data_IF_025027478297
#
_entry.id   IF_025027478297
#
_cell.length_a   1.000
_cell.length_b   1.000
_cell.length_c   1.000
_cell.angle_alpha   90.00
_cell.angle_beta   90.00
_cell.angle_gamma   90.00
#
_symmetry.space_group_name_H-M   'P 1'
#
loop_
_entity.id
_entity.type
_entity.pdbx_description
1 polymer ?
#
# COMPACT_ATOMS: atom_id res chain seq x y z
N UNK A 1 67.52 19.09 70.26
CA UNK A 1 67.48 19.53 69.57
C UNK A 1 66.40 19.39 68.93
N UNK A 2 65.10 19.81 68.40
CA UNK A 2 63.93 20.07 68.02
C UNK A 2 64.39 20.63 66.39
N UNK A 3 64.61 20.35 65.08
CA UNK A 3 64.39 20.20 63.87
C UNK A 3 63.43 20.71 63.71
N UNK A 4 63.63 22.01 62.42
CA UNK A 4 62.07 22.87 62.29
C UNK A 4 61.57 22.23 60.42
N UNK A 5 60.43 22.35 60.55
CA UNK A 5 59.32 22.11 59.25
C UNK A 5 60.38 23.19 58.27
N UNK A 6 60.41 22.09 56.87
CA UNK A 6 60.42 22.31 55.84
C UNK A 6 59.06 21.32 54.27
N UNK A 7 58.03 22.89 54.83
CA UNK A 7 57.26 22.80 53.87
C UNK A 7 57.49 23.02 52.66
N UNK A 8 58.00 21.87 51.47
CA UNK A 8 58.06 22.04 50.05
C UNK A 8 56.88 21.86 49.26
N UNK A 9 56.04 22.60 49.20
CA UNK A 9 54.62 22.29 48.75
C UNK A 9 54.65 22.69 47.32
N UNK A 10 54.77 21.70 46.15
CA UNK A 10 54.95 21.80 45.16
C UNK A 10 54.01 22.19 44.36
N UNK A 11 53.42 23.25 44.10
CA UNK A 11 52.13 23.26 43.46
C UNK A 11 52.73 23.02 41.58
N UNK A 12 52.53 21.75 41.69
CA UNK A 12 52.51 21.31 40.47
C UNK A 12 51.00 21.78 39.51
N UNK A 13 51.21 22.97 38.85
CA UNK A 13 50.08 23.09 38.02
C UNK A 13 48.97 22.38 37.77
N UNK A 14 47.84 22.28 38.61
CA UNK A 14 47.09 21.37 38.34
C UNK A 14 46.27 21.92 36.12
N UNK A 15 46.92 20.87 35.35
CA UNK A 15 46.03 20.97 34.08
C UNK A 15 44.99 21.35 33.79
N UNK A 16 44.73 22.74 32.84
CA UNK A 16 43.10 23.28 32.98
C UNK A 16 42.51 21.81 32.13
N UNK A 17 42.14 20.98 32.93
CA UNK A 17 40.82 20.36 32.36
C UNK A 17 39.55 20.88 32.79
N UNK A 18 39.45 21.79 31.60
CA UNK A 18 37.91 22.65 31.72
C UNK A 18 37.07 21.75 32.27
N UNK A 19 36.41 22.01 33.01
CA UNK A 19 34.93 21.99 33.68
C UNK A 19 34.27 21.07 32.90
N UNK A 20 34.24 20.78 31.33
CA UNK A 20 33.59 20.45 30.55
C UNK A 20 32.13 19.65 31.02
N UNK A 21 31.07 20.64 30.96
CA UNK A 21 30.20 19.51 31.90
C UNK A 21 29.33 18.25 31.13
N UNK A 22 29.35 17.26 31.85
CA UNK A 22 28.88 15.76 31.11
C UNK A 22 27.96 16.08 29.70
N UNK A 23 27.31 16.86 29.84
CA UNK A 23 26.56 16.98 28.33
C UNK A 23 27.49 17.80 27.02
N UNK A 24 28.60 18.81 27.52
CA UNK A 24 29.44 19.20 26.78
C UNK A 24 30.19 18.00 25.86
N UNK A 25 30.10 17.13 26.85
CA UNK A 25 31.59 16.05 26.55
C UNK A 25 30.20 14.82 25.87
N UNK A 26 29.40 14.76 25.87
CA UNK A 26 27.86 14.28 25.08
C UNK A 26 28.21 15.08 23.70
N UNK A 27 28.07 16.16 23.79
CA UNK A 27 27.84 16.72 22.47
C UNK A 27 29.16 16.42 21.68
N UNK A 28 30.19 16.47 22.19
CA UNK A 28 31.40 16.19 21.60
C UNK A 28 31.32 15.14 21.08
N UNK A 29 30.95 14.24 22.07
CA UNK A 29 30.78 12.50 21.13
C UNK A 29 30.27 12.40 20.35
N UNK A 30 28.85 13.07 20.17
CA UNK A 30 27.97 12.81 19.15
C UNK A 30 28.54 13.41 17.77
N UNK A 31 29.10 14.76 17.60
CA UNK A 31 29.70 15.32 16.60
C UNK A 31 30.98 14.35 16.17
N UNK A 32 31.44 14.14 17.14
CA UNK A 32 32.93 13.51 16.71
C UNK A 32 32.42 11.72 16.20
N UNK A 33 31.30 11.57 16.60
CA UNK A 33 30.98 10.21 16.04
C UNK A 33 30.11 10.27 14.51
N UNK A 34 29.58 11.29 14.48
CA UNK A 34 28.84 11.78 13.17
C UNK A 34 29.88 12.43 11.92
N UNK A 35 30.91 12.99 12.49
CA UNK A 35 32.31 13.13 11.49
C UNK A 35 32.72 11.80 11.01
N UNK A 36 33.23 10.75 11.97
CA UNK A 36 33.75 9.85 11.91
C UNK A 36 33.03 8.85 10.76
N UNK A 37 31.84 8.55 11.22
CA UNK A 37 30.69 7.97 10.07
C UNK A 37 30.94 8.53 8.76
N UNK A 38 30.51 9.83 8.45
CA UNK A 38 31.01 10.87 7.27
C UNK A 38 31.92 10.52 6.34
N UNK A 39 33.03 9.97 7.19
CA UNK A 39 34.47 9.55 6.80
C UNK A 39 34.68 8.13 6.26
N UNK A 40 33.78 7.00 7.14
CA UNK A 40 33.93 6.04 6.39
C UNK A 40 33.17 5.61 4.80
N UNK A 41 33.81 5.08 3.74
CA UNK A 41 33.14 4.16 2.74
C UNK A 41 31.76 4.09 3.17
N UNK A 42 31.05 3.97 1.59
CA UNK A 42 29.47 4.45 1.59
C UNK A 42 28.47 2.78 2.56
N UNK A 43 29.44 1.94 2.05
CA UNK A 43 29.11 0.72 2.80
C UNK A 43 29.02 0.32 4.12
N UNK A 44 30.09 1.39 4.69
CA UNK A 44 30.59 1.10 5.96
C UNK A 44 29.84 2.36 7.30
N UNK A 45 29.05 3.07 6.59
CA UNK A 45 28.13 4.23 7.08
C UNK A 45 26.90 3.83 8.09
N UNK A 46 26.53 2.97 7.73
CA UNK A 46 25.32 2.30 8.85
C UNK A 46 25.69 1.21 9.85
N UNK A 47 26.88 0.50 9.96
CA UNK A 47 27.84 -0.32 10.89
C UNK A 47 28.20 0.48 12.32
N UNK A 48 27.28 -0.44 13.14
CA UNK A 48 27.34 0.09 14.48
C UNK A 48 29.19 0.24 14.96
N UNK A 49 29.39 1.07 15.54
CA UNK A 49 30.79 1.24 16.20
C UNK A 49 31.23 -0.04 16.43
N UNK A 50 32.22 -0.69 16.45
CA UNK A 50 33.30 -1.71 17.20
C UNK A 50 33.89 -1.24 18.82
N UNK A 51 33.49 -1.74 19.42
CA UNK A 51 34.08 -1.40 21.27
C UNK A 51 35.02 -0.20 21.44
N UNK A 52 36.16 -0.82 20.42
CA UNK A 52 37.45 -0.03 20.43
C UNK A 52 37.16 1.34 19.32
N UNK A 53 36.35 1.42 18.53
CA UNK A 53 36.28 2.43 17.75
C UNK A 53 35.59 3.26 18.79
N UNK A 54 34.49 2.97 19.18
CA UNK A 54 33.36 3.81 20.41
C UNK A 54 34.75 4.22 21.35
N UNK A 55 35.23 3.44 21.99
CA UNK A 55 35.99 3.90 23.26
C UNK A 55 37.20 5.15 22.68
N UNK A 56 37.52 4.69 21.62
CA UNK A 56 38.98 5.99 21.09
C UNK A 56 37.79 7.48 20.99
N UNK A 57 36.89 7.06 20.02
CA UNK A 57 35.76 8.39 20.14
C UNK A 57 35.48 9.05 21.12
N UNK A 58 35.16 8.55 22.52
CA UNK A 58 35.20 8.67 23.62
C UNK A 58 36.33 9.69 24.52
N UNK A 59 37.34 8.71 24.11
CA UNK A 59 39.06 9.58 24.65
C UNK A 59 38.89 10.97 24.02
N UNK A 60 38.22 11.35 22.61
CA UNK A 60 38.57 12.38 21.87
C UNK A 60 37.57 13.39 22.48
N UNK A 61 36.61 12.95 22.71
CA UNK A 61 35.47 14.03 23.55
C UNK A 61 35.84 14.22 24.95
N UNK A 62 35.79 12.92 25.67
CA UNK A 62 35.91 12.84 26.99
C UNK A 62 37.28 13.38 27.91
N UNK A 63 38.44 12.95 27.58
CA UNK A 63 39.91 12.97 27.57
C UNK A 63 40.44 11.15 28.00
N UNK A 64 41.21 10.94 28.72
CA UNK A 64 41.69 9.55 29.11
C UNK A 64 40.87 9.71 30.42
N UNK A 65 40.06 7.98 30.15
CA UNK A 65 38.95 7.51 31.22
C UNK A 65 39.81 7.97 32.92
N UNK A 66 38.51 8.27 33.76
CA UNK A 66 39.10 8.59 34.86
C UNK A 66 38.62 7.28 35.35
N UNK A 67 39.76 6.70 35.99
CA UNK A 67 39.75 5.44 36.76
C UNK A 67 38.42 5.19 37.74
N UNK A 68 38.32 4.35 37.72
CA UNK A 68 36.95 3.94 38.31
C UNK A 68 35.65 4.58 37.46
N UNK A 69 35.47 4.77 36.59
CA UNK A 69 34.68 5.53 36.26
C UNK A 69 34.54 5.44 34.10
N UNK A 70 33.71 4.57 33.43
CA UNK A 70 33.40 4.43 32.32
C UNK A 70 32.33 5.47 31.54
N UNK A 71 32.57 5.91 30.71
CA UNK A 71 31.49 7.15 30.20
C UNK A 71 31.09 8.04 30.99
N UNK A 72 31.89 8.46 31.75
CA UNK A 72 31.89 9.90 33.15
C UNK A 72 30.20 8.90 33.65
N UNK A 73 30.12 7.88 33.86
CA UNK A 73 29.16 6.79 35.34
C UNK A 73 30.62 6.70 35.86
N UNK A 74 29.99 6.26 37.21
CA UNK A 74 31.07 5.50 37.82
C UNK A 74 30.66 4.18 37.39
N UNK A 75 31.92 3.23 37.48
CA UNK A 75 31.89 1.85 36.76
C UNK A 75 30.84 1.59 37.36
N UNK A 76 30.39 0.80 38.71
CA UNK A 76 29.50 0.31 39.28
C UNK A 76 28.08 0.67 38.67
N UNK A 77 27.84 1.95 38.16
CA UNK A 77 27.01 1.61 38.42
C UNK A 77 26.43 1.70 36.73
N UNK A 78 27.89 2.09 35.61
CA UNK A 78 27.89 1.58 34.69
C UNK A 78 27.57 0.20 34.18
N UNK A 79 28.18 -1.10 35.12
CA UNK A 79 28.21 -2.33 34.59
C UNK A 79 26.74 -2.73 35.33
N UNK A 80 26.19 -2.11 36.53
CA UNK A 80 24.39 -2.64 36.65
C UNK A 80 23.59 -2.06 35.54
N UNK A 81 23.71 -0.72 34.77
CA UNK A 81 22.75 -0.49 33.73
C UNK A 81 23.15 -1.56 32.82
N UNK A 82 24.44 -1.92 32.55
CA UNK A 82 24.61 -3.15 31.51
C UNK A 82 24.02 -3.95 31.60
N UNK A 83 24.05 -4.64 32.89
CA UNK A 83 23.37 -5.79 33.49
C UNK A 83 21.92 -5.80 33.09
N UNK A 84 21.47 -4.45 33.17
CA UNK A 84 19.71 -4.11 32.60
C UNK A 84 19.89 -4.31 31.25
N UNK A 85 20.50 -4.09 30.49
CA UNK A 85 20.71 -4.26 29.36
C UNK A 85 20.89 -5.02 28.16
N UNK A 86 21.96 -5.91 28.82
CA UNK A 86 22.62 -7.57 28.67
C UNK A 86 22.01 -8.18 29.56
N UNK A 87 20.39 -7.80 30.08
CA UNK A 87 19.57 -8.72 30.86
C UNK A 87 19.57 -10.31 29.83
N UNK A 88 20.17 -11.22 30.83
CA UNK A 88 20.14 -12.37 30.48
C UNK A 88 20.19 -13.36 28.89
N UNK A 89 21.93 -13.38 28.67
CA UNK A 89 22.38 -14.44 27.90
C UNK A 89 22.22 -15.68 28.33
N UNK A 90 21.47 -16.24 29.43
CA UNK A 90 20.57 -17.00 29.69
C UNK A 90 19.48 -17.57 29.21
N UNK A 91 19.06 -16.38 28.27
CA UNK A 91 17.54 -17.23 27.35
C UNK A 91 18.50 -18.70 26.79
N UNK A 92 18.59 -19.51 27.31
CA UNK A 92 17.97 -20.56 26.57
C UNK A 92 16.36 -20.52 26.12
N UNK A 93 16.52 -19.62 25.18
CA UNK A 93 15.04 -19.73 23.79
C UNK A 93 15.57 -21.39 23.61
N UNK A 94 14.58 -22.32 24.39
CA UNK A 94 14.73 -23.45 23.73
C UNK A 94 13.89 -22.97 22.45
N UNK A 95 14.95 -23.32 21.11
CA UNK A 95 14.55 -22.82 20.23
C UNK A 95 13.35 -23.24 19.69
N UNK A 96 12.09 -22.66 19.17
CA UNK A 96 10.67 -23.01 19.15
C UNK A 96 10.82 -24.10 18.64
N UNK A 97 9.87 -24.85 20.04
CA UNK A 97 9.43 -26.55 19.86
C UNK A 97 9.18 -26.95 18.06
N UNK A 98 10.22 -27.79 17.70
CA UNK A 98 10.80 -28.49 16.49
C UNK A 98 8.76 -28.92 15.45
N UNK A 99 8.02 -29.22 16.40
CA UNK A 99 6.52 -29.39 15.89
C UNK A 99 5.72 -28.36 15.65
N UNK A 100 6.23 -26.80 16.48
CA UNK A 100 5.55 -26.34 16.35
C UNK A 100 6.01 -25.11 14.82
N UNK A 101 7.36 -25.44 14.72
CA UNK A 101 7.79 -25.09 13.28
C UNK A 101 7.46 -25.97 11.95
N UNK A 102 7.22 -27.26 12.31
CA UNK A 102 7.27 -28.23 11.32
C UNK A 102 4.98 -27.87 11.20
N UNK A 103 4.63 -27.71 11.96
CA UNK A 103 3.39 -27.19 11.98
C UNK A 103 3.03 -26.10 11.38
N UNK A 104 3.59 -24.84 11.54
CA UNK A 104 3.49 -23.60 10.73
C UNK A 104 4.40 -23.68 9.11
N UNK A 105 5.37 -24.43 8.76
CA UNK A 105 5.52 -24.91 7.13
C UNK A 105 4.54 -25.81 6.95
N UNK A 106 4.14 -26.59 7.30
CA UNK A 106 2.96 -27.81 7.42
C UNK A 106 1.58 -26.77 6.48
N UNK A 107 1.16 -25.49 7.37
CA UNK A 107 -0.07 -24.81 7.03
C UNK A 107 0.57 -23.80 5.85
N UNK A 108 2.24 -22.93 5.66
CA UNK A 108 2.74 -21.93 4.70
C UNK A 108 1.97 -23.19 3.46
N UNK A 109 2.63 -24.28 3.68
CA UNK A 109 2.46 -25.37 2.02
C UNK A 109 0.74 -25.28 1.55
N UNK A 110 0.31 -25.93 2.36
CA UNK A 110 -1.32 -26.30 2.28
C UNK A 110 -1.82 -24.57 1.67
N UNK A 111 -1.51 -23.10 2.36
CA UNK A 111 -1.98 -22.42 2.04
C UNK A 111 -1.72 -22.08 0.20
N UNK A 112 -0.16 -21.97 0.12
CA UNK A 112 0.37 -22.11 -0.99
C UNK A 112 -0.15 -22.59 -2.12
N UNK A 113 -0.52 -24.06 -2.28
CA UNK A 113 -1.22 -25.14 -2.73
C UNK A 113 -2.58 -24.33 -3.12
N UNK A 114 -3.39 -24.16 -2.27
CA UNK A 114 -4.35 -23.19 -2.17
C UNK A 114 -4.67 -21.98 -3.27
N UNK A 115 -3.38 -21.12 -2.83
CA UNK A 115 -3.39 -20.18 -3.97
C UNK A 115 -3.15 -20.04 -5.34
N UNK A 116 -2.27 -21.72 -5.55
CA UNK A 116 -2.01 -22.09 -6.91
C UNK A 116 -3.33 -22.23 -7.79
N UNK A 117 -4.09 -23.36 -6.87
CA UNK A 117 -5.33 -23.55 -7.31
C UNK A 117 -6.28 -22.78 -7.90
N UNK A 118 -6.44 -21.53 -6.77
CA UNK A 118 -7.19 -20.45 -6.88
C UNK A 118 -7.00 -20.10 -8.10
N UNK A 119 -5.38 -19.60 -8.50
CA UNK A 119 -5.36 -18.87 -9.72
C UNK A 119 -5.55 -19.93 -11.02
N UNK A 120 -5.62 -20.72 -10.73
CA UNK A 120 -5.68 -21.58 -12.48
C UNK A 120 -7.86 -21.41 -12.23
N UNK A 121 -8.30 -21.73 -11.37
CA UNK A 121 -9.59 -21.14 -11.24
C UNK A 121 -9.68 -19.90 -12.02
N UNK A 122 -9.22 -18.86 -11.08
CA UNK A 122 -9.02 -17.72 -11.47
C UNK A 122 -8.97 -17.61 -13.11
N UNK A 123 -8.06 -17.68 -13.64
CA UNK A 123 -7.62 -17.90 -15.17
C UNK A 123 -8.72 -18.32 -16.04
N UNK A 124 -9.49 -19.43 -15.86
CA UNK A 124 -10.09 -20.11 -16.33
C UNK A 124 -11.41 -19.18 -16.33
N UNK A 125 -11.70 -18.68 -15.02
CA UNK A 125 -13.14 -17.75 -15.69
C UNK A 125 -12.73 -16.32 -16.14
N UNK A 126 -11.95 -16.03 -16.28
CA UNK A 126 -11.27 -15.01 -16.80
C UNK A 126 -11.38 -15.17 -18.40
N UNK A 127 -10.66 -16.11 -19.15
CA UNK A 127 -10.70 -16.36 -20.37
C UNK A 127 -12.52 -16.98 -20.99
N UNK A 128 -13.20 -17.62 -19.79
CA UNK A 128 -14.50 -17.48 -20.37
C UNK A 128 -15.07 -15.96 -20.21
N UNK A 129 -14.61 -15.19 -19.54
CA UNK A 129 -15.09 -14.23 -19.88
C UNK A 129 -14.70 -13.40 -20.91
N UNK A 130 -13.61 -13.37 -21.41
CA UNK A 130 -13.17 -12.72 -22.35
C UNK A 130 -13.84 -13.37 -23.59
N UNK A 131 -13.64 -15.01 -23.68
CA UNK A 131 -14.97 -15.06 -24.74
C UNK A 131 -16.29 -14.78 -24.89
N UNK A 132 -16.49 -14.25 -23.67
CA UNK A 132 -18.25 -13.52 -23.87
C UNK A 132 -18.13 -12.50 -24.41
N UNK A 133 -17.20 -11.25 -23.75
CA UNK A 133 -17.26 -10.29 -24.40
C UNK A 133 -17.10 -10.18 -25.78
N UNK A 134 -16.11 -11.22 -26.42
CA UNK A 134 -15.60 -11.29 -27.82
C UNK A 134 -16.92 -11.61 -28.83
N UNK A 135 -17.59 -12.46 -28.02
CA UNK A 135 -18.90 -12.68 -28.56
C UNK A 135 -19.97 -11.71 -28.92
N UNK A 136 -20.35 -11.07 -27.52
CA UNK A 136 -20.95 -9.52 -27.66
C UNK A 136 -20.38 -8.41 -28.57
N UNK A 137 -19.29 -8.66 -28.81
CA UNK A 137 -19.10 -7.46 -29.53
C UNK A 137 -18.89 -8.13 -31.11
N UNK A 138 -18.76 -9.24 -31.16
CA UNK A 138 -18.94 -9.54 -32.42
C UNK A 138 -20.51 -9.45 -33.24
N UNK A 139 -21.23 -9.50 -32.44
CA UNK A 139 -22.74 -9.19 -32.28
C UNK A 139 -23.16 -7.77 -32.22
N UNK A 140 -22.75 -6.88 -31.73
CA UNK A 140 -22.83 -5.60 -32.01
C UNK A 140 -22.13 -4.80 -33.33
N UNK A 141 -21.34 -5.43 -33.93
CA UNK A 141 -20.75 -5.25 -34.87
C UNK A 141 -21.63 -5.46 -36.47
N UNK A 142 -22.79 -7.04 -35.85
CA UNK A 142 -23.23 -7.47 -37.01
C UNK A 142 -24.81 -6.83 -36.79
N UNK A 143 -25.21 -6.35 -35.81
CA UNK A 143 -26.13 -5.04 -35.24
C UNK A 143 -25.76 -3.93 -36.20
N UNK A 144 -24.72 -3.14 -35.95
CA UNK A 144 -24.50 -1.86 -36.70
C UNK A 144 -24.48 -2.24 -38.01
N UNK A 145 -23.95 -2.81 -38.89
CA UNK A 145 -23.43 -3.81 -40.44
C UNK A 145 -25.05 -3.52 -40.63
N UNK A 146 -26.20 -4.65 -40.15
CA UNK A 146 -27.56 -4.63 -40.48
C UNK A 146 -28.24 -3.57 -40.39
N UNK A 147 -27.98 -2.80 -39.04
CA UNK A 147 -28.53 -1.03 -39.49
C UNK A 147 -28.45 -0.30 -40.32
N UNK A 148 -27.11 -0.29 -40.73
CA UNK A 148 -26.54 0.25 -42.06
C UNK A 148 -26.80 -0.11 -43.61
N UNK A 149 -27.08 -1.41 -43.49
CA UNK A 149 -28.09 -2.36 -44.82
C UNK A 149 -29.46 -1.14 -44.71
N UNK A 150 -30.30 -1.38 -43.43
CA UNK A 150 -31.83 -1.24 -43.34
C UNK A 150 -31.98 0.84 -43.85
N UNK A 151 -30.63 1.64 -43.33
CA UNK A 151 -31.12 2.76 -43.17
C UNK A 151 -30.25 2.74 -44.71
N UNK A 152 -30.05 2.28 -45.62
CA UNK A 152 -29.92 2.23 -47.05
C UNK A 152 -31.05 2.25 -48.06
N UNK A 153 -31.75 1.00 -47.47
CA UNK A 153 -32.79 0.63 -48.11
C UNK A 153 -33.98 1.45 -47.57
N UNK A 154 -34.30 2.56 -46.43
CA UNK A 154 -34.83 3.38 -46.50
C UNK A 154 -34.74 4.48 -46.92
N UNK A 155 -33.10 5.07 -47.08
CA UNK A 155 -32.93 6.20 -48.12
C UNK A 155 -33.34 5.72 -49.35
N UNK A 156 -33.30 4.92 -50.31
CA UNK A 156 -33.41 4.32 -51.26
C UNK A 156 -35.04 4.43 -51.68
N UNK A 157 -35.76 3.52 -50.64
CA UNK A 157 -37.17 4.00 -50.72
C UNK A 157 -38.22 5.64 -50.29
N UNK A 158 -37.16 6.36 -49.76
CA UNK A 158 -37.42 7.71 -49.50
C UNK A 158 -37.38 8.19 -50.93
N UNK A 159 -36.02 8.14 -51.88
CA UNK A 159 -35.51 8.89 -52.86
C UNK A 159 -36.83 8.63 -54.11
N UNK A 160 -37.24 7.23 -53.92
CA UNK A 160 -38.36 6.46 -54.79
C UNK A 160 -39.57 7.48 -54.49
N UNK A 161 -39.99 7.29 -53.36
CA UNK A 161 -41.37 8.33 -52.95
C UNK A 161 -41.39 9.60 -53.36
N UNK A 162 -39.99 10.13 -53.29
CA UNK A 162 -39.85 12.23 -53.45
C UNK A 162 -39.77 11.98 -55.01
N UNK A 163 -39.15 11.09 -55.94
CA UNK A 163 -39.43 11.05 -57.15
C UNK A 163 -41.02 11.15 -57.81
N UNK A 164 -41.88 10.22 -57.20
CA UNK A 164 -43.14 9.88 -57.54
C UNK A 164 -44.09 11.01 -57.42
N UNK A 165 -43.73 12.10 -56.22
CA UNK A 165 -44.28 12.74 -55.58
C UNK A 165 -43.72 14.04 -56.23
N UNK A 166 -42.52 14.47 -56.91
CA UNK A 166 -42.56 15.02 -57.75
C UNK A 166 -42.75 15.12 -59.23
N UNK A 167 -42.92 14.01 -59.72
CA UNK A 167 -43.30 13.34 -61.20
C UNK A 167 -44.86 13.69 -61.49
N UNK A 168 -45.59 13.78 -60.24
CA UNK A 168 -46.66 14.30 -60.68
C UNK A 168 -47.71 12.95 -60.78
N UNK A 169 -47.53 11.87 -60.85
CA UNK A 169 -48.48 10.97 -61.15
C UNK A 169 -49.41 10.04 -60.18
N UNK A 170 -49.41 11.14 -58.92
CA UNK A 170 -50.05 10.44 -57.99
C UNK A 170 -50.66 11.33 -57.17
N UNK A 171 -51.19 12.84 -58.03
CA UNK A 171 -52.49 13.87 -57.02
C UNK A 171 -53.43 12.56 -57.65
N UNK A 172 -54.19 12.41 -56.44
CA UNK A 172 -55.81 12.30 -56.26
C UNK A 172 -56.62 13.00 -57.13
N UNK A 173 -57.17 13.38 -57.66
CA UNK A 173 -58.43 14.42 -57.67
C UNK A 173 -58.90 14.93 -56.54
N UNK A 174 -58.42 16.23 -56.38
CA UNK A 174 -58.91 16.35 -55.09
C UNK A 174 -60.30 16.85 -54.94
N UNK A 175 -61.09 15.81 -54.13
CA UNK A 175 -62.68 15.61 -53.84
C UNK A 175 -63.16 17.60 -53.97
N UNK A 176 -63.58 17.81 -55.08
CA UNK A 176 -64.79 18.84 -54.63
C UNK A 176 -65.42 18.98 -53.58
N UNK A 177 -65.19 20.32 -53.17
CA UNK A 177 -65.86 20.50 -51.51
C UNK A 177 -67.40 19.96 -51.23
N UNK A 178 -67.59 18.83 -50.87
CA UNK A 178 -68.52 18.25 -50.07
C UNK A 178 -68.89 18.96 -49.09
N UNK A 179 -70.16 19.97 -49.22
CA UNK A 179 -70.50 20.67 -48.08
C UNK A 179 -71.56 19.54 -46.97
N UNK A 180 -71.43 19.87 -45.57
CA UNK A 180 -72.06 19.08 -44.57
C UNK A 180 -70.97 18.09 -43.43
N UNK A 181 -70.89 19.33 -42.93
CA UNK A 181 -70.95 19.47 -41.40
C UNK A 181 -70.77 17.80 -40.53
N UNK A 182 -70.35 18.32 -39.58
CA UNK A 182 -70.34 17.87 -37.96
C UNK A 182 -70.93 16.56 -37.68
N UNK A 183 -70.16 15.70 -36.96
CA UNK A 183 -70.18 15.42 -35.73
C UNK A 183 -69.03 14.60 -34.89
N UNK A 184 -68.95 15.23 -33.77
CA UNK A 184 -67.66 14.72 -32.63
C UNK A 184 -67.45 13.44 -32.28
N UNK A 185 -66.14 13.11 -32.44
CA UNK A 185 -65.91 11.76 -31.95
C UNK A 185 -64.56 11.75 -30.50
N UNK A 186 -64.67 12.50 -29.34
CA UNK A 186 -64.16 12.67 -28.63
C UNK A 186 -63.09 11.38 -27.83
N UNK A 187 -61.88 11.47 -27.37
CA UNK A 187 -61.29 10.45 -26.36
C UNK A 187 -60.45 9.51 -26.73
N UNK A 188 -59.32 10.09 -26.35
CA UNK A 188 -58.52 8.97 -25.45
C UNK A 188 -56.91 10.16 -24.90
N UNK A 189 -57.02 11.07 -24.24
CA UNK A 189 -55.55 11.56 -23.20
C UNK A 189 -56.03 10.13 -22.01
N UNK A 190 -54.86 9.28 -22.27
CA UNK A 190 -54.03 8.69 -21.08
C UNK A 190 -52.65 8.51 -21.13
N UNK A 191 -52.31 9.51 -20.86
CA UNK A 191 -50.72 9.70 -20.12
C UNK A 191 -50.87 8.99 -18.49
N UNK A 192 -49.98 8.56 -18.59
CA UNK A 192 -49.32 7.84 -17.05
C UNK A 192 -49.20 6.58 -17.23
N UNK A 193 -47.90 5.74 -16.38
CA UNK A 193 -47.54 6.21 -15.57
C UNK A 193 -46.19 5.81 -15.69
N UNK A 194 -44.49 6.14 -15.40
CA UNK A 194 -43.52 5.23 -15.58
C UNK A 194 -43.67 4.16 -14.24
N UNK A 195 -42.83 2.87 -14.43
CA UNK A 195 -42.40 2.93 -12.94
C UNK A 195 -41.04 1.67 -13.12
N UNK A 196 -39.74 3.08 -12.42
CA UNK A 196 -38.72 2.05 -12.34
C UNK A 196 -38.74 0.79 -11.28
N UNK A 197 -37.78 0.07 -11.33
CA UNK A 197 -37.71 -1.25 -10.33
C UNK A 197 -36.60 -1.88 -10.09
N UNK A 198 -35.62 -1.41 -9.55
CA UNK A 198 -33.69 -1.97 -9.61
C UNK A 198 -34.34 -2.68 -8.01
N UNK A 199 -34.16 -4.01 -7.64
CA UNK A 199 -33.42 -4.79 -6.95
C UNK A 199 -32.75 -5.48 -6.81
N UNK A 200 -31.99 -5.46 -6.35
CA UNK A 200 -30.74 -6.82 -6.20
C UNK A 200 -30.70 -7.54 -5.16
N UNK A 201 -31.29 -8.87 -5.14
CA UNK A 201 -31.28 -9.75 -3.67
C UNK A 201 -30.03 -10.57 -3.98
N UNK A 202 -29.29 -10.74 -3.08
CA UNK A 202 -27.94 -12.03 -3.02
C UNK A 202 -28.55 -12.66 -1.91
N UNK A 203 -28.32 -13.81 -2.23
CA UNK A 203 -28.47 -14.80 -1.11
C UNK A 203 -27.78 -16.09 -0.84
N UNK A 204 -26.35 -15.56 0.06
CA UNK A 204 -25.60 -16.09 0.24
C UNK A 204 -26.15 -17.84 1.49
N UNK A 205 -26.16 -18.27 0.84
CA UNK A 205 -26.41 -19.87 2.16
C UNK A 205 -25.00 -20.37 2.64
N UNK A 206 -24.74 -20.44 3.71
CA UNK A 206 -23.89 -21.17 4.66
C UNK A 206 -24.72 -22.44 4.83
N UNK A 207 -24.52 -23.22 4.59
CA UNK A 207 -25.00 -25.13 5.97
C UNK A 207 -23.18 -25.32 5.95
N UNK A 208 -23.09 -24.94 7.57
CA UNK A 208 -22.47 -26.13 8.02
C UNK A 208 -23.12 -26.96 8.38
N UNK A 209 -22.55 -27.91 9.02
CA UNK A 209 -22.86 -29.31 9.35
C UNK A 209 -22.26 -30.87 8.60
N UNK A 210 -22.09 -31.42 9.47
CA UNK A 210 -21.57 -31.92 10.99
C UNK A 210 -21.04 -33.31 10.74
N UNK A 211 -20.01 -33.70 12.04
CA UNK A 211 -19.28 -34.67 11.91
C UNK A 211 -19.69 -35.93 11.66
N UNK A 212 -19.06 -36.82 11.52
CA UNK A 212 -18.53 -38.41 12.21
C UNK A 212 -17.09 -38.76 10.99
#
# INVERSE_FOLDING_TARGET
>A
MARASEKGGSLHTGGVNSQVTRKEKMDRYIRISQDYHSTLPLECQDRPFTQEENENLWKQSAGEPIRGSVYGYPEKAYQEKKSWYCGSSSSSFDGGDRETISTMESKIAYLNAKLVAVAKRVKKREERQRKREEKERKSDEEIDAAKEVENKRYAALQAQLTFLFESGNILPPCPANSDGSDQEGDENDKSDKKSEGDENVKSDKESEGDEE
#
